data_IF_906342886914
#
_entry.id   IF_906342886914
#
_cell.length_a   1.000
_cell.length_b   1.000
_cell.length_c   1.000
_cell.angle_alpha   90.00
_cell.angle_beta   90.00
_cell.angle_gamma   90.00
#
_symmetry.space_group_name_H-M   'P 1'
#
loop_
_entity.id
_entity.type
_entity.pdbx_description
1 polymer ?
#
# COMPACT_ATOMS: atom_id res chain seq x y z
N UNK A 1 8.27 -1.42 -5.11
CA UNK A 1 7.02 -0.39 -5.32
C UNK A 1 7.15 0.79 -6.13
N UNK A 2 7.01 1.29 -7.01
CA UNK A 2 7.83 2.42 -7.91
C UNK A 2 7.02 3.94 -6.83
N UNK A 3 8.33 4.49 -7.01
CA UNK A 3 8.18 5.88 -5.86
C UNK A 3 8.26 7.47 -7.48
N UNK A 4 7.18 8.22 -6.97
CA UNK A 4 7.25 8.97 -7.90
C UNK A 4 7.39 10.14 -7.23
N UNK A 5 8.66 10.61 -7.72
CA UNK A 5 9.00 12.31 -7.35
C UNK A 5 8.83 13.72 -7.84
N UNK A 6 9.21 14.87 -7.75
CA UNK A 6 8.73 15.46 -8.56
C UNK A 6 10.24 16.08 -8.44
N UNK A 7 10.23 16.71 -9.77
CA UNK A 7 11.68 17.28 -10.72
C UNK A 7 11.84 18.48 -9.59
N UNK A 8 11.11 18.92 -8.94
CA UNK A 8 12.30 20.06 -7.58
C UNK A 8 12.46 19.27 -7.15
N UNK A 9 12.00 18.20 -6.36
CA UNK A 9 12.80 17.25 -5.08
C UNK A 9 13.74 16.85 -5.64
N UNK A 10 14.13 16.79 -6.72
CA UNK A 10 14.87 15.58 -7.34
C UNK A 10 16.08 16.39 -8.09
N UNK A 11 15.98 17.92 -8.47
CA UNK A 11 17.05 18.86 -8.35
C UNK A 11 17.49 19.02 -7.55
N UNK A 12 17.14 19.29 -6.51
CA UNK A 12 17.16 19.69 -5.09
C UNK A 12 18.29 18.82 -3.96
N UNK A 13 18.24 17.45 -4.55
CA UNK A 13 18.97 16.63 -4.05
C UNK A 13 19.98 15.69 -5.23
N UNK A 14 20.99 15.38 -4.60
CA UNK A 14 21.95 14.97 -5.13
C UNK A 14 21.70 13.08 -5.39
N UNK A 15 20.54 12.58 -5.78
CA UNK A 15 20.06 11.16 -5.61
C UNK A 15 20.57 10.49 -6.86
N UNK A 16 21.38 9.16 -6.71
CA UNK A 16 22.16 8.44 -7.97
C UNK A 16 21.38 7.29 -7.22
N UNK A 17 21.78 6.12 -8.27
CA UNK A 17 20.98 4.83 -8.50
C UNK A 17 21.94 3.96 -7.11
N UNK A 18 21.36 3.25 -6.21
CA UNK A 18 21.95 2.65 -5.46
C UNK A 18 22.00 3.43 -4.36
N UNK A 19 21.78 4.29 -3.82
CA UNK A 19 21.97 5.58 -3.13
C UNK A 19 20.64 4.51 -2.00
N UNK A 20 20.86 4.99 -1.13
CA UNK A 20 19.28 4.49 0.24
C UNK A 20 18.95 6.14 0.52
N UNK A 21 18.03 6.11 0.81
CA UNK A 21 17.26 7.27 0.62
C UNK A 21 15.77 7.25 1.80
N UNK A 22 15.56 7.85 2.26
CA UNK A 22 14.60 8.16 3.13
C UNK A 22 13.51 9.05 2.62
N UNK A 23 12.71 8.81 2.77
CA UNK A 23 10.81 9.51 2.07
C UNK A 23 9.99 10.08 3.36
N UNK A 24 9.29 10.79 2.87
CA UNK A 24 7.74 10.46 3.00
C UNK A 24 7.05 10.71 2.38
N UNK A 25 5.79 10.08 2.11
CA UNK A 25 4.51 10.60 0.99
C UNK A 25 3.03 9.84 1.13
N UNK A 26 2.82 9.96 -0.25
CA UNK A 26 1.62 9.40 -0.01
C UNK A 26 1.13 8.43 -0.96
N UNK A 27 0.94 7.11 0.06
CA UNK A 27 0.33 5.92 -1.29
C UNK A 27 -0.47 6.12 -1.93
N UNK A 28 -0.23 6.21 -3.24
CA UNK A 28 -1.76 6.16 -4.25
C UNK A 28 -1.94 4.66 -5.08
N UNK A 29 -2.68 4.89 -5.85
CA UNK A 29 -2.78 3.67 -6.94
C UNK A 29 -3.60 4.36 -7.88
N UNK A 30 -3.46 3.62 -9.30
CA UNK A 30 -4.00 3.86 -10.71
C UNK A 30 -3.95 2.87 -11.35
N UNK A 31 -4.96 2.72 -11.86
CA UNK A 31 -5.80 1.79 -12.87
C UNK A 31 -4.35 2.03 -14.36
N UNK A 32 -3.39 1.34 -14.94
CA UNK A 32 -3.20 1.17 -16.00
C UNK A 32 -3.70 0.12 -17.13
N UNK A 33 -4.45 0.99 -18.25
CA UNK A 33 -4.55 -0.02 -19.29
C UNK A 33 -3.34 -0.22 -20.15
N UNK A 34 -3.47 -2.25 -20.29
CA UNK A 34 -2.36 -1.99 -21.27
C UNK A 34 -3.08 -3.31 -22.03
N UNK A 35 -3.04 -3.54 -23.54
CA UNK A 35 -3.66 -4.31 -24.09
C UNK A 35 -5.37 -4.76 -24.07
N UNK A 36 -6.45 -3.89 -23.55
CA UNK A 36 -7.48 -4.18 -22.92
C UNK A 36 -7.63 -4.67 -21.29
N UNK A 37 -6.57 -4.65 -20.65
CA UNK A 37 -6.34 -5.42 -19.81
C UNK A 37 -6.27 -4.22 -18.54
N UNK A 38 -6.97 -3.70 -17.25
CA UNK A 38 -6.54 -2.99 -16.08
C UNK A 38 -5.83 -3.50 -15.56
N UNK A 39 -4.94 -2.96 -14.98
CA UNK A 39 -4.07 -3.39 -13.78
C UNK A 39 -3.80 -2.46 -12.54
N UNK A 40 -4.31 -2.56 -11.41
CA UNK A 40 -4.10 -1.77 -10.96
C UNK A 40 -2.72 -1.38 -10.26
N UNK A 41 -1.92 -0.35 -10.08
CA UNK A 41 -0.74 -0.02 -9.46
C UNK A 41 -0.50 0.56 -8.33
N UNK A 42 0.00 0.64 -7.90
CA UNK A 42 0.57 0.99 -6.41
C UNK A 42 1.58 1.92 -6.65
N UNK A 43 1.93 3.39 -6.27
CA UNK A 43 2.97 3.86 -6.05
C UNK A 43 3.04 5.19 -4.76
N UNK A 44 4.31 5.53 -4.34
CA UNK A 44 4.63 6.12 -3.42
C UNK A 44 4.51 7.37 -3.82
N UNK A 45 3.94 8.82 -3.91
CA UNK A 45 3.94 10.23 -4.07
C UNK A 45 4.98 10.48 -3.43
N UNK A 46 5.71 11.04 -3.67
CA UNK A 46 6.91 11.65 -2.44
C UNK A 46 6.53 13.28 -1.99
N UNK A 47 6.49 13.32 -0.68
CA UNK A 47 6.60 15.14 -0.73
C UNK A 47 7.84 15.47 0.17
N UNK A 48 8.28 14.47 0.90
CA UNK A 48 9.47 15.12 1.70
C UNK A 48 10.63 13.94 1.55
N UNK A 49 12.05 14.37 1.11
CA UNK A 49 12.66 13.54 1.52
C UNK A 49 13.45 13.91 2.71
N UNK A 50 13.81 13.00 3.26
CA UNK A 50 14.06 12.89 4.86
C UNK A 50 15.62 12.20 5.30
N UNK A 51 16.53 12.52 6.07
CA UNK A 51 17.71 12.18 6.37
C UNK A 51 17.47 10.37 7.11
N UNK A 52 18.72 9.71 6.55
CA UNK A 52 18.39 8.03 6.50
C UNK A 52 18.78 8.05 8.43
N UNK A 53 17.64 7.60 9.13
CA UNK A 53 18.18 7.35 10.57
C UNK A 53 18.15 5.28 10.72
N UNK A 54 19.13 5.03 10.66
CA UNK A 54 19.16 3.57 10.95
C UNK A 54 18.47 3.12 12.01
N UNK A 55 18.08 4.06 13.08
CA UNK A 55 17.29 3.68 14.23
C UNK A 55 15.64 3.52 13.65
N UNK A 56 15.39 4.39 12.81
CA UNK A 56 13.84 4.34 12.91
C UNK A 56 13.25 3.06 12.04
N UNK A 57 12.16 2.89 12.27
CA UNK A 57 11.50 2.05 11.51
C UNK A 57 11.10 2.09 10.35
N UNK A 58 11.93 1.56 9.10
CA UNK A 58 11.76 2.67 7.88
C UNK A 58 11.10 1.91 6.90
N UNK A 59 9.48 1.43 7.22
CA UNK A 59 8.81 0.66 6.56
C UNK A 59 7.38 0.89 7.18
N UNK A 60 6.44 1.70 7.60
CA UNK A 60 5.82 1.79 8.11
C UNK A 60 4.62 2.93 6.90
N UNK A 61 3.65 2.70 6.78
CA UNK A 61 2.19 3.03 5.99
C UNK A 61 1.16 2.82 7.50
N UNK A 62 0.15 3.76 7.39
CA UNK A 62 -1.19 4.69 8.38
C UNK A 62 -1.94 4.38 6.53
N UNK A 63 -3.36 3.61 6.77
CA UNK A 63 -4.41 3.97 6.06
C UNK A 63 -5.64 4.29 6.59
N UNK A 64 -6.20 5.49 6.00
CA UNK A 64 -7.56 5.54 6.49
C UNK A 64 -8.69 5.46 6.07
N UNK A 65 -9.24 4.94 5.86
CA UNK A 65 -10.13 4.50 4.57
C UNK A 65 -11.34 3.37 4.55
N UNK A 66 -12.06 3.25 4.01
CA UNK A 66 -13.25 1.99 3.63
C UNK A 66 -12.73 0.98 2.70
N UNK A 67 -13.91 -0.28 3.45
CA UNK A 67 -13.75 -1.52 3.00
C UNK A 67 -14.89 -0.99 1.87
N UNK A 68 -14.35 -1.15 0.52
CA UNK A 68 -14.74 -1.43 -0.73
C UNK A 68 -15.45 -2.34 -1.46
N UNK A 69 -14.78 -3.56 -0.89
CA UNK A 69 -15.26 -4.78 -1.25
C UNK A 69 -15.47 -6.07 0.25
N UNK A 70 -16.38 -6.61 0.21
CA UNK A 70 -16.11 -7.65 0.93
C UNK A 70 -14.93 -8.53 1.42
N UNK A 71 -14.31 -8.14 2.49
CA UNK A 71 -13.39 -9.00 2.92
C UNK A 71 -13.41 -10.46 2.69
N UNK A 72 -12.17 -11.15 2.79
CA UNK A 72 -11.98 -12.43 2.36
C UNK A 72 -11.19 -12.89 3.60
N UNK A 73 -11.79 -13.98 4.78
CA UNK A 73 -11.03 -14.43 5.31
C UNK A 73 -10.49 -15.92 4.81
N UNK A 74 -9.03 -16.40 5.00
CA UNK A 74 -8.47 -17.92 4.64
C UNK A 74 -8.00 -18.08 5.73
N UNK A 75 -7.63 -19.32 5.83
CA UNK A 75 -6.26 -20.10 6.64
C UNK A 75 -5.42 -20.48 5.64
N UNK A 76 -3.70 -20.28 5.66
CA UNK A 76 -2.87 -20.50 5.30
C UNK A 76 -2.71 -21.91 5.68
N UNK A 77 -2.09 -22.92 4.43
CA UNK A 77 -1.65 -24.17 4.80
C UNK A 77 -0.81 -24.44 6.59
N UNK A 78 0.09 -23.49 6.74
CA UNK A 78 0.46 -23.07 8.21
C UNK A 78 -0.64 -22.87 9.22
N UNK A 79 -1.38 -22.92 9.25
CA UNK A 79 -2.59 -22.70 9.82
C UNK A 79 -2.62 -21.01 10.46
N UNK A 80 -2.42 -20.38 9.65
CA UNK A 80 -2.20 -19.12 9.71
C UNK A 80 -3.47 -18.01 9.76
N UNK A 81 -4.10 -17.39 10.28
CA UNK A 81 -5.39 -16.51 9.70
C UNK A 81 -4.94 -15.86 9.16
N UNK A 82 -5.49 -15.16 7.92
CA UNK A 82 -5.31 -13.54 7.13
C UNK A 82 -6.72 -13.18 6.64
N UNK A 83 -6.97 -12.34 6.57
CA UNK A 83 -7.86 -11.76 5.75
C UNK A 83 -7.36 -10.43 4.34
N UNK A 84 -8.15 -11.08 3.49
CA UNK A 84 -7.70 -10.28 2.29
C UNK A 84 -8.76 -8.78 2.21
N UNK A 85 -8.19 -7.67 2.22
CA UNK A 85 -9.56 -6.53 2.25
C UNK A 85 -8.49 -5.26 1.25
N UNK A 86 -9.64 -5.25 0.75
CA UNK A 86 -9.31 -4.07 -0.53
C UNK A 86 -9.66 -2.58 0.30
N UNK A 87 -8.97 -1.74 0.19
CA UNK A 87 -9.41 -0.30 1.41
C UNK A 87 -9.55 1.06 0.15
N UNK A 88 -9.94 1.73 0.30
CA UNK A 88 -10.62 2.98 -0.49
C UNK A 88 -10.16 4.05 0.50
N UNK A 89 -9.13 4.39 -0.31
CA UNK A 89 -8.60 5.74 0.43
C UNK A 89 -9.07 7.11 -0.41
N UNK A 90 -9.42 8.02 0.19
CA UNK A 90 -10.25 8.99 -0.43
C UNK A 90 -9.16 10.43 -0.51
N UNK A 91 -8.98 11.04 -1.93
CA UNK A 91 -8.16 12.11 -1.99
C UNK A 91 -8.98 13.35 -2.45
N UNK A 92 -8.37 14.11 -2.25
CA UNK A 92 -9.08 15.68 -2.80
C UNK A 92 -8.97 15.47 -4.32
N UNK A 93 -10.29 16.33 -4.64
CA UNK A 93 -10.57 16.38 -6.10
C UNK A 93 -11.60 15.05 -6.07
N UNK A 94 -12.27 14.40 -5.65
CA UNK A 94 -13.21 13.16 -5.68
C UNK A 94 -12.46 12.16 -6.28
N UNK A 95 -10.85 12.25 -5.83
CA UNK A 95 -10.53 10.58 -6.36
C UNK A 95 -10.24 10.04 -5.02
N UNK A 96 -10.33 8.27 -5.37
CA UNK A 96 -10.03 7.33 -4.44
C UNK A 96 -8.61 6.45 -4.46
N UNK A 97 -7.76 6.56 -4.06
CA UNK A 97 -6.89 5.28 -3.86
C UNK A 97 -7.09 3.90 -3.44
N UNK A 98 -7.18 2.90 -4.17
CA UNK A 98 -7.62 1.49 -4.34
C UNK A 98 -6.15 0.51 -3.62
N UNK A 99 -6.51 0.43 -2.10
CA UNK A 99 -5.12 -0.53 -1.25
C UNK A 99 -5.84 -1.77 -1.13
N UNK A 100 -4.93 -2.98 -1.79
CA UNK A 100 -4.93 -4.02 -0.99
C UNK A 100 -4.39 -4.35 0.26
N UNK A 101 -4.77 -4.65 1.18
CA UNK A 101 -4.46 -5.20 3.00
C UNK A 101 -4.37 -6.44 3.16
N UNK A 102 -3.45 -7.22 3.57
CA UNK A 102 -3.41 -8.55 4.29
C UNK A 102 -3.88 -8.04 5.75
N UNK A 103 -4.63 -8.76 6.36
CA UNK A 103 -4.47 -8.72 8.10
C UNK A 103 -4.02 -10.06 8.47
N UNK A 104 -3.64 -9.98 9.85
CA UNK A 104 -2.84 -11.64 10.06
C UNK A 104 -3.91 -11.90 11.35
N UNK A 105 -3.69 -12.78 12.01
CA UNK A 105 -3.98 -13.25 13.33
C UNK A 105 -5.40 -13.22 13.71
N UNK A 106 -5.66 -11.97 15.34
CA UNK A 106 -6.86 -11.73 15.49
C UNK A 106 -7.15 -10.19 14.68
N UNK A 107 -6.53 -9.69 14.22
CA UNK A 107 -6.69 -8.44 13.30
C UNK A 107 -7.40 -9.08 11.89
N UNK A 108 -6.94 -10.07 11.17
CA UNK A 108 -7.55 -11.04 10.26
C UNK A 108 -8.96 -11.15 10.54
N UNK A 109 -9.39 -11.97 11.75
CA UNK A 109 -10.82 -12.40 12.31
C UNK A 109 -11.86 -10.91 12.42
N UNK A 110 -11.08 -10.04 13.02
CA UNK A 110 -11.90 -8.71 13.15
C UNK A 110 -12.24 -8.39 12.08
N UNK A 111 -11.17 -8.15 11.19
CA UNK A 111 -11.77 -7.57 9.60
C UNK A 111 -12.34 -8.58 8.74
N UNK A 112 -12.25 -9.54 8.87
CA UNK A 112 -13.09 -10.39 7.99
C UNK A 112 -14.87 -10.13 8.42
N UNK A 113 -14.90 -9.86 9.30
CA UNK A 113 -16.89 -9.45 9.85
C UNK A 113 -17.22 -8.61 9.81
N UNK A 114 -15.90 -7.40 9.06
CA UNK A 114 -16.61 -6.08 8.91
C UNK A 114 -17.63 -6.04 7.77
N UNK A 115 -18.52 -5.05 7.28
CA UNK A 115 -19.75 -4.90 6.71
C UNK A 115 -18.77 -4.46 5.49
N UNK A 116 -18.54 -3.92 4.52
CA UNK A 116 -18.61 -3.36 2.97
C UNK A 116 -19.11 -1.61 3.69
N UNK A 117 -18.45 -0.78 3.28
CA UNK A 117 -18.14 0.94 4.01
C UNK A 117 -18.15 0.86 5.18
N UNK A 118 -17.42 0.18 5.80
CA UNK A 118 -17.06 -0.01 7.59
C UNK A 118 -15.27 1.07 7.10
N UNK A 119 -15.71 1.92 8.06
CA UNK A 119 -14.63 3.10 8.37
C UNK A 119 -13.08 2.29 8.52
N UNK A 120 -12.38 2.09 8.88
CA UNK A 120 -11.08 1.61 9.21
C UNK A 120 -9.89 2.80 8.88
N UNK A 121 -9.08 2.11 10.41
CA UNK A 121 -7.73 2.52 10.46
C UNK A 121 -6.82 1.68 10.33
N UNK A 122 -6.02 1.83 9.70
CA UNK A 122 -4.75 0.42 9.70
C UNK A 122 -3.41 1.00 9.61
N UNK A 123 -2.33 0.79 10.35
CA UNK A 123 -0.99 0.82 10.42
C UNK A 123 0.14 -0.62 10.32
N UNK A 124 0.82 -0.28 9.45
CA UNK A 124 1.49 -1.44 8.49
C UNK A 124 2.27 -1.44 8.29
N UNK A 125 2.79 -2.14 7.52
CA UNK A 125 4.15 -1.99 6.53
C UNK A 125 3.87 -2.69 5.16
N UNK A 126 4.47 -2.04 3.98
CA UNK A 126 4.66 -2.39 2.78
C UNK A 126 5.54 -3.70 2.83
N UNK A 127 5.16 -4.81 2.09
CA UNK A 127 5.07 -6.20 1.75
C UNK A 127 5.23 -6.51 -0.20
N UNK A 128 6.25 -6.93 -0.39
CA UNK A 128 6.30 -7.45 -1.63
C UNK A 128 6.40 -8.74 -1.96
N UNK A 129 5.44 -9.56 -2.93
CA UNK A 129 5.82 -11.09 -3.18
C UNK A 129 5.85 -11.39 -4.47
N UNK A 130 7.15 -12.30 -4.79
CA UNK A 130 7.46 -12.54 -6.15
C UNK A 130 6.40 -14.39 -6.00
N UNK A 131 5.70 -14.39 -7.40
CA UNK A 131 5.17 -15.12 -7.47
C UNK A 131 5.37 -15.85 -8.69
N UNK A 132 5.79 -17.47 -8.65
CA UNK A 132 6.48 -17.86 -9.82
C UNK A 132 4.94 -18.44 -10.65
N UNK A 133 4.14 -17.88 -11.76
CA UNK A 133 2.79 -18.23 -12.64
C UNK A 133 3.79 -19.35 -13.37
N UNK A 134 2.99 -20.97 -12.79
CA UNK A 134 3.21 -21.72 -13.67
C UNK A 134 2.03 -21.56 -14.42
N UNK A 135 2.81 -21.87 -15.78
CA UNK A 135 1.82 -21.98 -16.93
C UNK A 135 1.50 -23.55 -17.53
#
# INVERSE_FOLDING_TARGET
IPVTISERLLNNSQIKVGDTIALRGQFRSYNKIDENKSKLVLTVFVRELCEVDENSTPNLIEIYGYICKSPIYRTTPFNREITDVLMAVNRSYNKSDYIPCITWGRNARFVGELPIGTKLEMVGRIQSREYLKKH
#
